data_IF_598525342599
#
_entry.id   IF_598525342599
#
_cell.length_a   1.000
_cell.length_b   1.000
_cell.length_c   1.000
_cell.angle_alpha   90.00
_cell.angle_beta   90.00
_cell.angle_gamma   90.00
#
_symmetry.space_group_name_H-M   'P 1'
#
loop_
_entity.id
_entity.type
_entity.pdbx_description
1 polymer ?
#
# COMPACT_ATOMS: atom_id res chain seq x y z
N UNK A 1 12.63 20.18 -11.35
CA UNK A 1 11.59 20.12 -12.18
C UNK A 1 11.40 21.96 -11.71
N UNK A 2 11.60 22.36 -13.24
CA UNK A 2 12.10 24.01 -13.16
C UNK A 2 10.40 24.16 -13.00
N UNK A 3 10.61 25.52 -12.12
CA UNK A 3 9.03 26.25 -12.07
C UNK A 3 8.16 26.68 -13.44
N UNK A 4 7.42 26.54 -13.50
CA UNK A 4 7.00 27.33 -15.13
C UNK A 4 6.46 28.47 -14.63
N UNK A 5 6.64 29.30 -13.41
CA UNK A 5 5.85 30.48 -12.85
C UNK A 5 7.13 31.41 -13.67
N UNK A 6 7.87 31.31 -14.34
CA UNK A 6 9.27 32.70 -15.04
C UNK A 6 8.70 32.30 -16.22
N UNK A 7 8.22 31.69 -16.94
CA UNK A 7 8.50 31.43 -18.05
C UNK A 7 6.89 32.11 -19.08
N UNK A 8 5.99 32.13 -18.23
CA UNK A 8 4.57 32.20 -18.92
C UNK A 8 4.08 34.12 -18.10
N UNK A 9 4.26 35.33 -19.07
CA UNK A 9 3.24 36.04 -18.73
C UNK A 9 2.54 36.17 -17.43
N UNK A 10 2.20 36.99 -16.45
CA UNK A 10 1.05 36.73 -15.59
C UNK A 10 -0.20 36.70 -15.98
N UNK A 11 -0.60 37.32 -17.04
CA UNK A 11 -1.84 37.50 -17.83
C UNK A 11 -2.29 36.15 -18.38
N UNK A 12 -1.78 35.22 -18.85
CA UNK A 12 -1.87 33.95 -18.63
C UNK A 12 -2.76 32.92 -18.05
N UNK A 13 -1.59 33.31 -16.67
CA UNK A 13 -2.09 32.60 -15.99
C UNK A 13 -3.49 32.74 -15.46
N UNK A 14 -4.00 34.08 -15.36
CA UNK A 14 -5.93 33.94 -14.90
C UNK A 14 -6.50 33.70 -15.86
N UNK A 15 -6.30 32.93 -17.53
CA UNK A 15 -6.95 32.60 -18.33
C UNK A 15 -7.84 30.95 -18.11
N UNK A 16 -7.20 30.09 -17.36
CA UNK A 16 -7.66 28.76 -17.04
C UNK A 16 -8.77 28.71 -15.82
N UNK A 17 -10.17 29.07 -16.03
CA UNK A 17 -10.92 28.28 -15.12
C UNK A 17 -10.87 27.68 -14.60
N UNK A 18 -10.53 26.91 -13.64
CA UNK A 18 -10.60 25.70 -12.96
C UNK A 18 -12.05 25.17 -12.37
N UNK A 19 -12.56 23.74 -13.57
CA UNK A 19 -13.82 23.72 -12.89
C UNK A 19 -13.92 22.39 -12.82
N UNK A 20 -14.34 21.45 -11.74
CA UNK A 20 -14.72 20.16 -11.36
C UNK A 20 -15.11 19.61 -12.22
N UNK A 21 -14.78 18.19 -12.83
CA UNK A 21 -15.67 17.61 -14.02
C UNK A 21 -16.44 16.60 -13.13
N UNK A 22 -15.35 15.82 -12.56
CA UNK A 22 -16.27 14.89 -11.49
C UNK A 22 -15.73 15.08 -9.86
N UNK A 23 -16.70 14.15 -8.90
CA UNK A 23 -16.48 14.07 -7.55
C UNK A 23 -16.77 12.65 -7.46
N UNK A 24 -15.49 11.83 -7.19
CA UNK A 24 -15.70 10.15 -6.78
C UNK A 24 -15.64 10.09 -5.79
N UNK A 25 -16.43 9.48 -4.88
CA UNK A 25 -16.66 9.23 -3.37
C UNK A 25 -15.94 7.40 -3.61
N UNK A 26 -14.80 7.61 -2.58
CA UNK A 26 -14.09 6.17 -2.65
C UNK A 26 -14.13 6.12 -1.49
N UNK A 27 -14.43 4.66 -0.90
CA UNK A 27 -14.97 3.52 0.74
C UNK A 27 -13.77 2.84 0.78
N UNK A 28 -12.96 2.84 1.99
CA UNK A 28 -12.00 1.91 2.10
C UNK A 28 -13.06 0.87 3.04
N UNK A 29 -12.80 -0.21 3.08
CA UNK A 29 -13.40 -1.59 3.49
C UNK A 29 -12.58 -1.48 5.27
N UNK A 30 -12.78 -2.06 6.04
CA UNK A 30 -11.63 -2.09 7.16
C UNK A 30 -12.61 -3.17 8.10
N UNK A 31 -11.87 -4.47 8.01
CA UNK A 31 -13.22 -5.58 8.89
C UNK A 31 -11.94 -5.65 10.28
N UNK A 32 -11.05 -5.37 10.48
CA UNK A 32 -10.21 -5.13 11.77
C UNK A 32 -10.05 -3.70 11.93
N UNK A 33 -9.96 -3.14 13.64
CA UNK A 33 -9.53 -1.99 13.75
C UNK A 33 -8.30 -1.92 14.33
N UNK A 34 -7.70 -0.57 14.48
CA UNK A 34 -6.33 -0.40 14.77
C UNK A 34 -6.03 -0.77 16.44
N UNK A 35 -7.45 -1.57 17.25
CA UNK A 35 -7.25 -1.29 18.47
C UNK A 35 -7.63 -3.11 18.34
N UNK A 36 -7.66 -3.71 17.64
CA UNK A 36 -7.89 -5.43 17.26
C UNK A 36 -9.37 -5.72 17.23
N UNK A 37 -10.28 -4.77 17.03
CA UNK A 37 -11.44 -5.18 16.96
C UNK A 37 -11.83 -5.70 15.54
N UNK A 38 -12.73 -6.83 15.94
CA UNK A 38 -13.62 -6.77 14.61
C UNK A 38 -14.85 -6.59 14.52
N UNK A 39 -15.01 -6.22 13.00
CA UNK A 39 -16.55 -6.16 12.55
C UNK A 39 -17.15 -7.67 12.36
N UNK A 40 -17.22 -8.82 12.77
CA UNK A 40 -17.99 -9.70 12.48
C UNK A 40 -18.79 -10.29 11.70
N UNK A 41 -19.36 -9.16 11.36
CA UNK A 41 -20.87 -9.37 10.28
C UNK A 41 -19.79 -9.45 8.67
N UNK A 42 -18.83 -9.13 9.17
CA UNK A 42 -18.01 -8.76 7.52
C UNK A 42 -16.79 -9.78 7.64
N UNK A 43 -16.59 -10.64 8.90
CA UNK A 43 -15.69 -11.41 9.02
C UNK A 43 -15.70 -13.00 8.37
N UNK A 44 -14.92 -13.19 7.50
CA UNK A 44 -14.67 -14.60 6.56
C UNK A 44 -14.43 -15.71 7.47
N UNK A 45 -15.28 -16.73 7.01
CA UNK A 45 -15.52 -18.29 7.63
C UNK A 45 -14.12 -18.83 7.72
N UNK A 46 -13.30 -18.31 8.74
CA UNK A 46 -12.04 -19.00 9.00
C UNK A 46 -11.36 -19.25 10.22
N UNK A 47 -10.92 -20.26 10.48
CA UNK A 47 -10.44 -21.68 11.61
C UNK A 47 -9.45 -20.57 12.00
N UNK A 48 -9.28 -20.82 13.46
CA UNK A 48 -8.19 -20.11 14.27
C UNK A 48 -6.96 -21.04 14.04
N UNK A 49 -6.81 -22.00 13.30
CA UNK A 49 -5.63 -22.66 12.61
C UNK A 49 -5.17 -21.72 10.85
N UNK A 50 -6.20 -21.76 10.20
CA UNK A 50 -5.85 -20.73 9.21
C UNK A 50 -5.52 -18.86 9.17
N UNK A 51 -6.23 -18.68 10.20
CA UNK A 51 -5.55 -17.68 10.74
C UNK A 51 -4.15 -17.83 11.29
N UNK A 52 -4.41 -18.35 12.38
CA UNK A 52 -2.62 -18.54 12.63
C UNK A 52 -1.54 -18.36 11.81
N UNK A 53 -1.75 -19.85 10.89
CA UNK A 53 -0.85 -19.61 9.53
C UNK A 53 -0.86 -18.73 8.89
N UNK A 54 -2.04 -17.77 8.48
CA UNK A 54 -1.78 -16.30 8.13
C UNK A 54 -0.87 -15.36 8.55
N UNK A 55 -0.98 -15.54 9.88
CA UNK A 55 0.06 -14.44 10.94
C UNK A 55 1.33 -14.83 10.76
N UNK A 56 2.07 -16.23 10.54
CA UNK A 56 3.13 -17.03 10.53
C UNK A 56 3.65 -16.75 8.91
N UNK A 57 2.78 -17.03 8.35
CA UNK A 57 3.03 -16.29 6.77
C UNK A 57 3.32 -14.61 6.63
N UNK A 58 2.86 -13.90 7.55
CA UNK A 58 2.95 -12.52 7.56
C UNK A 58 4.08 -12.21 7.97
N UNK A 59 4.79 -13.02 9.40
CA UNK A 59 5.94 -12.57 9.83
C UNK A 59 7.31 -13.39 8.55
N UNK A 60 6.85 -14.41 7.92
CA UNK A 60 7.65 -15.21 7.22
C UNK A 60 8.30 -14.22 6.25
N UNK A 61 7.55 -13.88 5.55
CA UNK A 61 7.19 -12.73 4.31
C UNK A 61 7.88 -11.85 4.72
N UNK A 62 7.78 -11.08 5.82
CA UNK A 62 8.16 -9.74 6.32
C UNK A 62 10.17 -10.20 6.53
N UNK A 63 10.01 -11.28 7.05
CA UNK A 63 11.70 -11.54 7.79
C UNK A 63 12.80 -11.57 5.80
N UNK A 64 11.66 -12.91 5.49
CA UNK A 64 12.22 -13.06 3.94
C UNK A 64 12.62 -11.62 3.12
N UNK A 65 11.63 -10.95 3.34
CA UNK A 65 11.81 -9.55 2.31
C UNK A 65 13.24 -8.94 3.05
N UNK A 66 13.42 -8.70 4.34
CA UNK A 66 14.21 -7.71 5.08
C UNK A 66 15.56 -8.46 4.54
N UNK A 67 15.86 -10.28 4.32
CA UNK A 67 16.62 -10.76 4.06
C UNK A 67 17.26 -11.00 2.82
N UNK A 68 16.29 -10.63 1.56
CA UNK A 68 16.20 -10.43 0.35
C UNK A 68 17.30 -8.94 -0.06
N UNK A 69 16.41 -8.26 0.53
CA UNK A 69 17.30 -6.64 0.48
C UNK A 69 18.84 -6.82 1.36
N UNK A 70 18.93 -7.37 2.34
CA UNK A 70 20.36 -7.30 2.62
C UNK A 70 21.09 -8.00 1.36
N UNK A 71 20.76 -9.38 1.37
CA UNK A 71 21.29 -10.32 0.09
C UNK A 71 21.64 -9.22 -1.28
N UNK A 72 20.57 -8.82 -1.36
CA UNK A 72 20.44 -7.52 -2.80
C UNK A 72 21.93 -6.41 -2.55
N UNK A 73 22.16 -5.57 -1.13
CA UNK A 73 22.84 -4.96 -0.96
C UNK A 73 24.34 -5.21 -0.82
N UNK A 74 24.36 -6.56 -0.66
CA UNK A 74 25.94 -6.76 -0.36
C UNK A 74 25.97 -7.62 -2.16
N UNK A 75 25.61 -7.68 -2.73
CA UNK A 75 26.08 -8.15 -4.06
C UNK A 75 25.51 -9.59 -4.11
N UNK A 76 24.89 -10.46 -3.60
CA UNK A 76 24.67 -11.90 -3.28
C UNK A 76 23.58 -12.36 -3.49
N UNK A 77 22.47 -10.79 -4.04
CA UNK A 77 21.37 -11.58 -4.84
C UNK A 77 21.10 -10.16 -6.40
N UNK A 78 20.67 -10.90 -6.91
CA UNK A 78 20.19 -9.73 -8.51
C UNK A 78 19.04 -8.69 -7.71
N UNK A 79 18.09 -7.65 -8.47
CA UNK A 79 17.43 -7.19 -8.22
C UNK A 79 16.28 -7.74 -7.75
N UNK A 80 15.47 -7.31 -6.16
CA UNK A 80 14.28 -7.85 -5.19
C UNK A 80 13.25 -6.71 -5.32
N UNK A 81 12.29 -7.20 -5.83
CA UNK A 81 11.56 -6.27 -5.61
C UNK A 81 10.36 -6.28 -3.91
N UNK A 82 10.83 -5.41 -3.14
CA UNK A 82 10.38 -5.41 -1.62
C UNK A 82 8.86 -5.76 -1.53
N UNK A 83 8.26 -6.23 -0.65
CA UNK A 83 6.61 -6.52 -0.88
C UNK A 83 6.51 -5.42 0.86
N UNK A 84 7.28 -5.04 1.68
CA UNK A 84 7.28 -4.29 2.61
C UNK A 84 6.08 -3.69 2.82
N UNK A 85 5.00 -3.85 3.44
CA UNK A 85 3.53 -3.04 3.76
C UNK A 85 2.56 -3.76 2.93
N UNK A 86 3.09 -4.84 2.41
CA UNK A 86 2.00 -5.29 1.14
C UNK A 86 1.76 -7.06 1.26
N UNK A 87 2.43 -7.62 3.01
CA UNK A 87 2.07 -9.01 3.17
C UNK A 87 0.95 -9.46 3.19
N UNK A 88 -0.50 -8.77 3.49
CA UNK A 88 -1.57 -9.01 4.04
C UNK A 88 -2.32 -9.09 2.45
N UNK A 89 -2.01 -7.89 1.64
CA UNK A 89 -2.20 -8.38 0.04
C UNK A 89 -1.84 -9.31 -0.33
N UNK A 90 -0.56 -10.01 -0.31
CA UNK A 90 0.03 -11.36 -1.25
C UNK A 90 -0.51 -12.41 -0.36
N UNK A 91 -1.12 -12.66 0.56
CA UNK A 91 -1.19 -13.52 1.94
C UNK A 91 -3.05 -13.94 1.44
N UNK A 92 -3.21 -12.77 1.42
CA UNK A 92 -4.84 -12.99 1.22
C UNK A 92 -5.67 -12.98 0.07
N UNK A 93 -4.98 -12.98 -1.34
CA UNK A 93 -5.17 -13.22 -2.48
C UNK A 93 -5.45 -15.16 -2.68
#
# INVERSE_FOLDING_TARGET
MKDLTVILPRDILLLMPVRVIETIDIKRLDILDEKGNVDESLMPALSDIEIKGMYELLTLSRTFDHHALSLQREGRMGTYASIFGQEASQIGS
#
